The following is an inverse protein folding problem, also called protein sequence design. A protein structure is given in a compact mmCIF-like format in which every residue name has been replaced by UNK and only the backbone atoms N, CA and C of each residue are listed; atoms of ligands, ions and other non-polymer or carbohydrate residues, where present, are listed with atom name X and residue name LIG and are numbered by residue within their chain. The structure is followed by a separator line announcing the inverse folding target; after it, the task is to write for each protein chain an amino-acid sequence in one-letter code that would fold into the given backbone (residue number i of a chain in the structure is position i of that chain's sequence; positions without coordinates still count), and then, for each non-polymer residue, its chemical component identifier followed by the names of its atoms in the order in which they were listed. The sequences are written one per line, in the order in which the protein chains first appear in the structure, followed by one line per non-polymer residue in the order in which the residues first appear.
data_IF_342540906036
#
_entry.id   IF_342540906036
#
_cell.length_a   1.000
_cell.length_b   1.000
_cell.length_c   1.000
_cell.angle_alpha   90.00
_cell.angle_beta   90.00
_cell.angle_gamma   90.00
#
_symmetry.space_group_name_H-M   'P 1'
#
loop_
_entity.id
_entity.type
_entity.pdbx_description
1 polymer ?
#
# COMPACT_ATOMS: atom_id res chain seq x y z
N UNK A 1 3.91 10.67 -6.44
CA UNK A 1 5.03 10.43 -6.28
C UNK A 1 5.41 9.88 -4.98
N UNK A 2 6.25 8.51 -5.08
CA UNK A 2 6.14 7.87 -3.88
C UNK A 2 6.24 8.08 -2.31
N UNK A 3 7.01 9.20 -1.93
CA UNK A 3 6.73 10.02 -0.83
C UNK A 3 4.87 10.38 -0.44
N UNK A 4 4.72 10.85 -1.15
CA UNK A 4 2.76 11.06 -0.95
C UNK A 4 2.19 9.76 -1.05
N UNK A 5 2.61 8.66 -1.79
CA UNK A 5 1.38 7.38 -1.96
C UNK A 5 2.08 6.77 -0.37
N UNK A 6 3.09 6.54 0.19
CA UNK A 6 3.51 6.21 1.62
C UNK A 6 2.34 7.10 2.68
N UNK A 7 2.66 8.01 2.44
CA UNK A 7 2.12 9.02 3.30
C UNK A 7 0.54 8.70 3.57
N UNK A 8 -0.25 8.40 2.33
CA UNK A 8 -1.39 8.30 2.25
C UNK A 8 -2.36 7.28 2.18
N UNK A 9 -1.24 5.95 1.78
CA UNK A 9 -1.30 4.74 2.73
C UNK A 9 -1.11 4.56 4.06
N UNK A 10 -0.37 5.21 5.08
CA UNK A 10 -0.52 5.18 6.18
C UNK A 10 -1.75 5.89 6.71
N UNK A 11 -2.12 7.07 6.35
CA UNK A 11 -3.14 7.99 7.06
C UNK A 11 -4.44 6.83 6.96
N UNK A 12 -4.34 6.17 5.74
CA UNK A 12 -6.10 5.57 5.17
C UNK A 12 -5.49 4.72 6.11
N UNK A 13 -4.75 3.57 6.67
CA UNK A 13 -4.72 2.72 7.50
C UNK A 13 -4.91 3.82 9.20
N UNK A 14 -4.89 4.65 9.56
CA UNK A 14 -5.08 5.41 10.53
C UNK A 14 -3.47 5.27 11.73
N UNK A 15 -2.48 5.35 11.22
CA UNK A 15 -1.01 4.58 11.61
C UNK A 15 -0.56 6.48 11.63
N UNK A 16 0.21 5.78 13.02
CA UNK A 16 1.40 7.32 13.12
C UNK A 16 2.77 6.80 12.42
N UNK A 17 3.18 8.03 12.37
CA UNK A 17 4.66 7.70 11.35
C UNK A 17 5.74 6.43 12.55
N UNK A 18 5.84 6.73 13.69
CA UNK A 18 5.86 5.45 14.98
C UNK A 18 5.58 4.47 14.72
N UNK A 19 4.19 4.25 14.34
CA UNK A 19 3.59 2.95 13.87
C UNK A 19 3.84 2.17 12.65
N UNK A 20 3.86 2.91 11.55
CA UNK A 20 4.54 2.57 10.41
C UNK A 20 5.59 1.91 10.72
N UNK A 21 6.89 2.38 11.23
CA UNK A 21 8.16 2.18 11.78
C UNK A 21 8.03 1.05 12.26
N UNK A 22 7.50 0.66 13.23
CA UNK A 22 7.25 -0.44 14.29
C UNK A 22 6.81 -2.01 12.94
N UNK A 23 5.77 -1.23 12.58
CA UNK A 23 5.41 -2.42 11.63
C UNK A 23 6.33 -2.85 10.62
N UNK A 24 7.04 -2.11 9.92
CA UNK A 24 8.33 -2.31 8.37
C UNK A 24 9.65 -2.49 9.73
N UNK A 25 9.24 -2.64 10.65
CA UNK A 25 10.78 -2.25 11.51
C UNK A 25 12.23 -1.79 11.05
N UNK A 26 11.58 -0.76 11.31
CA UNK A 26 12.63 0.46 10.56
C UNK A 26 12.44 1.55 12.21
N UNK A 27 13.11 2.81 12.34
CA UNK A 27 13.07 3.88 12.82
C UNK A 27 12.31 5.38 12.16
N UNK A 28 11.42 5.26 13.10
CA UNK A 28 10.51 6.71 12.95
C UNK A 28 11.22 7.31 12.19
N UNK A 29 12.58 7.68 11.85
CA UNK A 29 13.21 8.61 10.93
C UNK A 29 12.95 8.24 9.96
N UNK A 30 13.21 6.99 9.43
CA UNK A 30 13.25 6.52 7.99
C UNK A 30 11.99 6.76 7.64
N UNK A 31 10.48 6.01 7.89
CA UNK A 31 9.56 6.72 7.63
C UNK A 31 9.42 7.61 6.96
N UNK A 32 10.10 9.09 8.51
CA UNK A 32 9.71 10.26 8.38
C UNK A 32 10.29 11.10 6.87
N UNK A 33 11.79 10.38 6.62
CA UNK A 33 12.71 10.85 5.21
C UNK A 33 11.76 9.92 4.14
N UNK A 34 11.41 9.01 3.86
CA UNK A 34 10.77 8.64 3.14
C UNK A 34 9.33 9.86 2.48
N UNK A 35 8.44 10.44 3.44
CA UNK A 35 7.91 10.72 3.80
C UNK A 35 7.94 12.12 2.75
N UNK A 36 8.97 12.81 3.48
CA UNK A 36 9.38 14.32 3.04
C UNK A 36 10.12 14.33 1.70
N UNK A 37 10.62 13.24 1.33
CA UNK A 37 11.25 12.65 0.10
C UNK A 37 12.43 13.23 0.57
N UNK A 38 13.23 13.20 1.60
CA UNK A 38 14.29 13.49 1.77
C UNK A 38 15.19 12.23 1.73
N UNK A 39 15.12 10.54 1.86
CA UNK A 39 15.23 9.72 1.09
C UNK A 39 14.60 8.82 0.65
N UNK A 40 14.89 7.80 -0.28
CA UNK A 40 13.99 7.16 -0.96
C UNK A 40 14.42 5.37 -0.38
N UNK A 41 13.35 4.72 -0.02
CA UNK A 41 13.35 3.29 0.43
C UNK A 41 14.07 2.68 -0.24
N UNK A 42 14.64 1.55 0.13
CA UNK A 42 15.48 0.34 -1.04
C UNK A 42 14.31 -0.03 -1.65
N UNK A 43 15.23 -1.03 -2.63
CA UNK A 43 14.16 -1.53 -3.12
C UNK A 43 13.34 -3.20 -2.63
N UNK A 44 14.06 -3.60 -1.74
CA UNK A 44 13.48 -4.48 -0.96
C UNK A 44 12.51 -3.60 0.32
N UNK A 45 12.88 -2.87 0.86
CA UNK A 45 12.08 -1.85 1.51
C UNK A 45 10.74 -1.46 0.94
N UNK A 46 10.53 -1.17 -0.84
CA UNK A 46 10.00 -0.79 -1.60
C UNK A 46 8.64 -2.17 -1.51
N UNK A 47 9.55 -3.08 -1.17
CA UNK A 47 8.55 -4.43 -1.66
C UNK A 47 8.31 -4.90 -0.27
N UNK A 48 8.66 -4.28 1.05
CA UNK A 48 8.22 -4.63 2.31
C UNK A 48 6.54 -3.66 2.81
N UNK A 49 7.13 -2.30 2.22
CA UNK A 49 5.80 -1.47 1.76
C UNK A 49 4.66 -2.17 1.14
N UNK A 50 4.96 -2.11 -0.14
CA UNK A 50 4.02 -3.05 -0.91
C UNK A 50 3.00 -3.97 0.08
N UNK A 51 3.67 -5.12 0.43
CA UNK A 51 3.32 -6.27 0.92
C UNK A 51 2.22 -5.66 2.34
N UNK A 52 2.60 -4.57 3.08
CA UNK A 52 2.63 -4.57 4.10
C UNK A 52 0.61 -3.59 3.88
N UNK A 53 0.58 -2.73 2.89
CA UNK A 53 -0.29 -2.20 2.45
C UNK A 53 -1.72 -2.84 0.97
N UNK A 54 -1.04 -4.21 0.76
CA UNK A 54 -1.50 -4.88 -0.01
C UNK A 54 -2.04 -4.35 -1.50
N UNK A 55 -0.78 -3.96 -1.79
CA UNK A 55 -0.65 -3.08 -3.03
C UNK A 55 0.18 -3.55 -4.02
N UNK A 56 0.52 -3.10 -5.37
CA UNK A 56 1.73 -3.39 -6.08
C UNK A 56 2.73 -2.45 -5.91
N UNK A 57 4.20 -2.67 -6.42
CA UNK A 57 5.26 -1.74 -6.43
C UNK A 57 4.89 -0.66 -7.16
N UNK A 58 4.45 -0.84 -8.61
CA UNK A 58 3.79 -0.12 -9.83
C UNK A 58 2.70 1.05 -9.43
N UNK A 59 1.72 0.60 -7.96
CA UNK A 59 0.54 1.72 -7.60
C UNK A 59 1.98 2.60 -6.43
N UNK A 60 2.55 1.93 -5.86
CA UNK A 60 3.52 2.80 -4.78
C UNK A 60 4.57 3.76 -5.93
N UNK A 61 5.28 3.57 -6.48
CA UNK A 61 6.22 3.89 -7.53
C UNK A 61 4.90 5.15 -8.92
N UNK A 62 3.62 4.95 -8.79
CA UNK A 62 2.85 5.78 -9.45
C UNK A 62 3.10 5.18 -11.09
N UNK A 63 3.52 4.29 -11.37
CA UNK A 63 3.72 4.06 -12.89
C UNK A 63 2.36 3.14 -12.99
N UNK A 64 1.55 3.14 -11.98
CA UNK A 64 -0.23 2.58 -12.53
C UNK A 64 -1.06 3.22 -11.24
N UNK A 65 -2.10 3.72 -11.77
CA UNK A 65 -2.92 4.13 -11.21
C UNK A 65 -4.18 3.43 -10.92
N UNK A 66 -4.19 1.94 -11.07
CA UNK A 66 -5.22 0.82 -11.13
C UNK A 66 -5.22 0.82 -9.40
N UNK A 67 -6.12 0.75 -9.34
CA UNK A 67 -6.56 0.21 -7.51
C UNK A 67 -6.91 -1.25 -7.74
N UNK A 68 -6.02 -2.16 -6.57
CA UNK A 68 -6.03 -3.54 -6.85
C UNK A 68 -6.64 -3.83 -5.53
N UNK A 69 -7.71 -4.97 -5.57
CA UNK A 69 -7.80 -5.84 -4.10
C UNK A 69 -7.25 -6.90 -3.67
N UNK A 70 -6.70 -6.74 -3.00
CA UNK A 70 -5.69 -8.28 -2.58
C UNK A 70 -6.82 -9.03 -2.41
N UNK A 71 -6.63 -10.40 -2.72
CA UNK A 71 -7.45 -11.45 -3.07
C UNK A 71 -7.27 -12.55 -2.06
N UNK A 72 -5.55 -12.98 -1.91
CA UNK A 72 -4.97 -13.83 -1.30
C UNK A 72 -5.29 -14.44 -0.17
N UNK A 73 -6.43 -14.05 0.39
CA UNK A 73 -7.75 -14.96 1.85
C UNK A 73 -9.06 -15.37 1.40
N UNK A 74 -8.69 -15.52 -0.12
CA UNK A 74 -10.42 -15.79 -0.83
C UNK A 74 -10.19 -16.83 -1.09
N UNK A 75 -11.31 -18.03 -1.28
CA UNK A 75 -12.20 -18.90 -2.19
C UNK A 75 -12.24 -18.36 -3.49
N UNK A 76 -12.19 -19.00 -4.82
CA UNK A 76 -12.60 -18.38 -6.06
C UNK A 76 -14.42 -18.28 -5.99
N UNK A 77 -14.80 -19.03 -5.32
CA UNK A 77 -15.83 -18.65 -5.01
C UNK A 77 -16.90 -17.25 -3.77
N UNK A 78 -15.24 -16.79 -3.40
CA UNK A 78 -15.66 -15.36 -3.07
C UNK A 78 -15.35 -14.48 -3.74
N UNK A 79 -14.19 -14.66 -4.34
CA UNK A 79 -13.84 -13.83 -5.69
C UNK A 79 -14.66 -13.67 -6.56
N UNK A 80 -15.85 -14.83 -6.73
CA UNK A 80 -16.82 -14.59 -8.26
C UNK A 80 -18.08 -13.80 -7.29
N UNK A 81 -18.24 -13.87 -6.31
CA UNK A 81 -19.61 -13.05 -5.79
C UNK A 81 -18.73 -11.36 -5.48
N UNK A 82 -17.60 -10.89 -5.28
CA UNK A 82 -16.85 -10.08 -5.28
C UNK A 82 -17.51 -9.49 -6.78
N UNK A 83 -16.78 -9.81 -7.64
CA UNK A 83 -16.86 -9.51 -9.13
C UNK A 83 -18.22 -9.44 -9.46
N UNK A 84 -19.19 -10.01 -9.26
CA UNK A 84 -21.03 -9.63 -10.13
C UNK A 84 -20.92 -8.29 -9.26
N UNK A 85 -20.44 -8.07 -7.57
CA UNK A 85 -20.59 -7.20 -6.95
C UNK A 85 -20.42 -5.52 -7.50
N UNK A 86 -19.28 -5.87 -8.45
CA UNK A 86 -18.43 -4.79 -8.65
C UNK A 86 -18.95 -4.23 -10.47
N UNK A 87 -19.70 -5.18 -10.66
CA UNK A 87 -19.87 -5.60 -12.27
C UNK A 87 -21.77 -4.66 -11.74
N UNK A 88 -21.96 -5.54 -10.78
CA UNK A 88 -23.87 -4.46 -10.62
C UNK A 88 -23.58 -2.98 -10.30
N UNK A 89 -22.22 -2.30 -10.03
CA UNK A 89 -22.11 -1.40 -9.42
C UNK A 89 -21.54 -0.01 -10.51
N UNK A 90 -21.00 -1.11 -11.81
CA UNK A 90 -20.99 -0.11 -12.37
C UNK A 90 -22.23 0.01 -13.57
N UNK A 91 -22.87 -1.02 -13.81
CA UNK A 91 -24.49 -0.70 -14.35
C UNK A 91 -25.05 -0.23 -14.60
#
# INVERSE_FOLDING_TARGET
MLNKKIKELRQAKGLTQVDLAKELSVTKQCVSNWENNNIQPSVDMLVKISKYFSVTTDYLLCLDNHKTLSVDNLTDTQITHIKQIIDDIQS
#
